data_IF_351686068957
#
_entry.id   IF_351686068957
#
_cell.length_a   1.000
_cell.length_b   1.000
_cell.length_c   1.000
_cell.angle_alpha   90.00
_cell.angle_beta   90.00
_cell.angle_gamma   90.00
#
_symmetry.space_group_name_H-M   'P 1'
#
loop_
_entity.id
_entity.type
_entity.pdbx_description
1 polymer ?
#
# COMPACT_ATOMS: atom_id res chain seq x y z
N UNK A 1 20.81 -11.77 19.87
CA UNK A 1 19.57 -10.34 19.02
C UNK A 1 18.48 -11.49 18.92
N UNK A 2 17.71 -10.51 19.48
CA UNK A 2 16.16 -11.52 19.74
C UNK A 2 15.69 -10.97 17.97
N UNK A 3 15.34 -12.30 17.27
CA UNK A 3 14.28 -11.56 15.54
C UNK A 3 13.21 -11.04 16.02
N UNK A 4 13.17 -9.53 15.41
CA UNK A 4 12.07 -8.95 16.14
C UNK A 4 11.03 -9.75 15.21
N UNK A 5 9.72 -9.66 16.10
CA UNK A 5 8.69 -10.16 15.93
C UNK A 5 7.78 -9.47 14.60
N UNK A 6 7.73 -10.11 13.63
CA UNK A 6 6.83 -9.66 12.44
C UNK A 6 5.50 -9.77 11.98
N UNK A 7 4.99 -8.38 12.68
CA UNK A 7 3.69 -7.91 12.66
C UNK A 7 3.06 -8.54 11.31
N UNK A 8 1.61 -8.90 11.21
CA UNK A 8 1.08 -9.09 9.74
C UNK A 8 -0.56 -8.48 10.22
N UNK A 9 -1.39 -7.65 9.40
CA UNK A 9 -2.67 -6.93 9.31
C UNK A 9 -3.26 -7.67 8.39
N UNK A 10 -4.45 -7.79 7.72
CA UNK A 10 -5.22 -8.44 6.74
C UNK A 10 -5.86 -7.29 6.70
N UNK A 11 -6.11 -6.46 5.67
CA UNK A 11 -6.60 -5.27 4.94
C UNK A 11 -7.27 -4.75 4.17
N UNK A 12 -7.56 -6.31 3.03
CA UNK A 12 -8.97 -6.60 2.27
C UNK A 12 -9.77 -6.41 1.97
N UNK A 13 -10.52 -6.38 3.01
CA UNK A 13 -11.81 -5.95 3.44
C UNK A 13 -12.24 -4.29 3.51
N UNK A 14 -10.81 -3.56 4.26
CA UNK A 14 -10.79 -2.17 3.97
C UNK A 14 -10.95 -1.50 2.69
N UNK A 15 -10.05 -2.48 1.83
CA UNK A 15 -10.21 -2.19 0.64
C UNK A 15 -11.11 -2.15 -0.48
N UNK A 16 -11.98 -3.48 0.05
CA UNK A 16 -13.41 -3.99 -0.89
C UNK A 16 -14.66 -3.05 -0.30
N UNK A 17 -14.03 -2.48 0.99
CA UNK A 17 -15.47 -1.69 1.52
C UNK A 17 -15.45 -0.02 0.70
N UNK A 18 -13.78 0.45 0.49
CA UNK A 18 -13.45 1.66 0.33
C UNK A 18 -13.80 1.72 -1.19
N UNK A 19 -13.45 1.00 -2.14
CA UNK A 19 -13.10 0.59 -3.86
C UNK A 19 -14.09 -1.13 -4.42
N UNK A 20 -15.72 -0.87 -3.96
CA UNK A 20 -16.08 -2.42 -3.71
C UNK A 20 -16.25 -2.52 -5.64
N UNK A 21 -16.18 -2.11 -6.37
CA UNK A 21 -16.07 -2.59 -7.85
C UNK A 21 -14.93 -2.22 -8.74
N UNK A 22 -13.75 -1.73 -7.98
CA UNK A 22 -12.62 -1.35 -8.18
C UNK A 22 -11.17 -2.40 -7.85
N UNK A 23 -11.49 -3.24 -7.16
CA UNK A 23 -10.10 -4.16 -6.43
C UNK A 23 -10.06 -5.22 -7.70
N UNK A 24 -8.98 -5.36 -7.58
CA UNK A 24 -9.09 -6.61 -8.31
C UNK A 24 -9.57 -7.64 -8.43
N UNK A 25 -10.20 -8.32 -8.91
CA UNK A 25 -11.23 -9.43 -8.58
C UNK A 25 -10.04 -11.20 -8.25
N UNK A 26 -9.69 -10.91 -8.97
CA UNK A 26 -8.54 -12.18 -8.40
C UNK A 26 -7.68 -11.87 -7.33
N UNK A 27 -7.83 -10.56 -6.45
CA UNK A 27 -7.11 -10.54 -5.55
C UNK A 27 -8.20 -11.05 -4.05
N UNK A 28 -7.41 -11.87 -3.31
CA UNK A 28 -7.78 -12.60 -2.25
C UNK A 28 -7.32 -12.37 -0.77
N UNK A 29 -6.27 -11.62 -0.63
CA UNK A 29 -5.86 -11.45 0.49
C UNK A 29 -4.71 -10.41 0.51
N UNK A 30 -4.83 -9.19 1.09
CA UNK A 30 -3.68 -8.04 1.67
C UNK A 30 -3.14 -8.23 2.66
N UNK A 31 -2.22 -7.87 3.34
CA UNK A 31 -1.34 -7.98 4.43
C UNK A 31 -0.96 -7.02 4.35
N UNK A 32 -0.61 -6.16 5.10
CA UNK A 32 0.38 -5.42 5.65
C UNK A 32 1.55 -5.72 6.59
N UNK A 33 2.56 -5.40 6.45
CA UNK A 33 3.36 -6.28 7.31
C UNK A 33 4.50 -5.72 7.67
N UNK A 34 4.84 -5.37 9.21
CA UNK A 34 6.16 -4.91 9.47
C UNK A 34 6.65 -5.32 10.71
N UNK A 35 7.87 -5.15 10.85
CA UNK A 35 8.78 -5.02 11.83
C UNK A 35 9.64 -3.50 12.38
N UNK A 36 10.23 -3.86 13.52
CA UNK A 36 10.74 -2.62 13.76
C UNK A 36 11.94 -1.92 12.45
N UNK A 37 12.03 -2.31 11.19
CA UNK A 37 12.57 -1.66 10.46
C UNK A 37 12.21 -1.50 9.02
N UNK A 38 11.19 -2.63 8.45
CA UNK A 38 10.36 -2.68 7.19
C UNK A 38 9.04 -3.18 6.99
N UNK A 39 8.70 -2.42 6.02
CA UNK A 39 6.94 -2.31 6.21
C UNK A 39 7.25 -3.27 4.69
N UNK A 40 6.10 -3.77 4.23
CA UNK A 40 5.76 -4.46 2.99
C UNK A 40 4.35 -5.19 2.87
N UNK A 41 3.98 -5.44 1.53
CA UNK A 41 2.98 -5.95 1.38
C UNK A 41 2.92 -7.32 1.12
N UNK A 42 2.05 -8.46 1.96
CA UNK A 42 1.61 -10.15 0.82
C UNK A 42 0.06 -9.58 0.47
N UNK A 43 0.33 -9.96 -1.05
CA UNK A 43 -0.57 -9.71 -1.84
C UNK A 43 -0.82 -11.59 -2.19
N UNK A 44 -2.24 -12.06 -2.12
CA UNK A 44 -2.47 -13.12 -2.64
C UNK A 44 -3.68 -13.45 -3.55
N UNK A 45 -2.97 -14.02 -4.53
CA UNK A 45 -4.28 -14.04 -5.69
C UNK A 45 -4.47 -15.59 -5.97
N UNK A 46 -6.23 -15.33 -6.92
CA UNK A 46 -6.82 -16.69 -6.86
C UNK A 46 -6.01 -17.68 -7.36
N UNK A 47 -5.13 -17.41 -8.45
CA UNK A 47 -4.59 -18.23 -9.57
C UNK A 47 -3.52 -18.71 -9.13
N UNK A 48 -2.81 -18.06 -7.91
CA UNK A 48 -1.32 -18.53 -7.36
C UNK A 48 -1.64 -18.49 -5.79
N UNK A 49 -2.88 -19.71 -4.87
CA UNK A 49 -3.05 -18.90 -3.93
C UNK A 49 -1.86 -19.37 -2.38
N UNK A 50 -1.01 -20.11 -2.95
CA UNK A 50 0.21 -20.77 -1.86
C UNK A 50 1.94 -19.92 -2.54
N UNK A 51 1.85 -18.95 -3.09
CA UNK A 51 2.77 -18.15 -3.51
C UNK A 51 1.99 -16.70 -3.29
N UNK A 52 2.33 -15.73 -1.96
CA UNK A 52 2.02 -14.68 -2.36
C UNK A 52 3.44 -13.82 -2.64
N UNK A 53 3.05 -12.42 -3.60
CA UNK A 53 3.72 -11.66 -4.07
C UNK A 53 3.84 -10.78 -2.67
N UNK A 54 5.29 -10.43 -2.86
CA UNK A 54 5.55 -9.47 -1.67
C UNK A 54 6.42 -8.36 -2.45
N UNK A 55 5.39 -6.96 -1.51
CA UNK A 55 5.73 -5.48 -2.68
C UNK A 55 6.59 -5.12 -1.23
N UNK A 56 7.63 -4.09 -1.67
CA UNK A 56 8.08 -3.87 -0.45
C UNK A 56 7.81 -2.83 -0.05
N UNK A 57 7.23 -1.76 0.79
CA UNK A 57 7.38 -0.10 0.83
C UNK A 57 8.61 0.40 1.13
N UNK A 58 9.62 0.05 1.30
CA UNK A 58 10.96 0.48 2.19
C UNK A 58 10.95 1.83 1.34
N UNK A 59 10.46 2.56 0.05
CA UNK A 59 10.62 3.75 -0.83
C UNK A 59 9.54 4.38 0.30
N UNK A 60 8.41 4.20 1.03
CA UNK A 60 8.25 5.31 1.88
C UNK A 60 8.88 5.34 3.20
N UNK A 61 10.02 4.88 3.63
CA UNK A 61 10.76 5.25 5.15
C UNK A 61 11.03 6.70 4.19
N UNK A 62 10.98 8.10 4.73
CA UNK A 62 11.76 8.98 5.21
C UNK A 62 13.00 9.64 4.55
N UNK A 63 13.78 9.02 3.40
CA UNK A 63 14.79 9.20 1.95
C UNK A 63 14.20 10.34 1.37
N UNK A 64 13.78 11.83 2.13
CA UNK A 64 13.05 12.96 1.48
C UNK A 64 14.68 13.40 1.89
N UNK A 65 15.54 14.01 0.82
CA UNK A 65 16.74 14.52 0.88
C UNK A 65 16.17 16.07 1.14
N UNK A 66 16.26 16.99 2.29
CA UNK A 66 15.94 17.96 2.83
C UNK A 66 15.85 19.37 2.04
N UNK A 67 16.09 19.16 0.74
CA UNK A 67 16.91 20.24 0.01
C UNK A 67 15.48 21.04 -0.40
N UNK A 68 14.66 20.72 -0.54
CA UNK A 68 13.38 20.76 -1.69
C UNK A 68 11.98 21.28 -0.30
N UNK A 69 11.82 22.74 -0.32
CA UNK A 69 10.68 23.04 0.42
C UNK A 69 9.42 22.74 -0.31
N UNK A 70 9.20 21.49 0.21
CA UNK A 70 7.82 20.14 -0.50
C UNK A 70 7.30 19.88 1.16
N UNK A 71 6.45 20.56 1.66
CA UNK A 71 5.40 20.65 2.60
C UNK A 71 5.56 19.15 3.35
N UNK A 72 6.22 19.09 4.28
CA UNK A 72 6.49 17.61 4.79
C UNK A 72 5.68 16.49 4.47
N UNK A 73 5.79 15.55 3.98
CA UNK A 73 4.60 14.79 3.46
C UNK A 73 5.31 13.41 4.67
N UNK A 74 4.37 13.28 5.27
CA UNK A 74 4.86 12.44 6.50
C UNK A 74 5.12 11.25 6.27
N UNK A 75 6.29 10.67 6.23
CA UNK A 75 6.44 9.21 6.19
C UNK A 75 5.51 8.18 6.34
N UNK A 76 5.20 7.76 5.32
CA UNK A 76 4.19 6.42 5.31
C UNK A 76 3.89 5.55 6.28
N UNK A 77 5.27 5.12 7.07
CA UNK A 77 5.89 3.86 8.14
C UNK A 77 6.74 5.17 8.92
N UNK A 78 6.28 4.32 10.37
CA UNK A 78 7.10 4.57 11.87
C UNK A 78 7.17 3.40 12.24
N UNK A 79 8.53 3.22 12.19
CA UNK A 79 9.09 1.89 12.85
C UNK A 79 8.49 1.90 14.51
N UNK A 80 7.91 3.19 14.83
CA UNK A 80 7.86 3.14 16.70
C UNK A 80 6.04 2.87 16.47
N UNK A 81 5.27 3.14 15.27
CA UNK A 81 4.19 3.06 15.12
C UNK A 81 3.77 1.63 15.33
N UNK A 82 2.15 1.31 15.65
CA UNK A 82 2.08 -0.41 15.88
C UNK A 82 1.49 -0.35 14.11
N UNK A 83 1.46 -1.49 14.05
CA UNK A 83 0.87 -1.96 12.72
C UNK A 83 -0.82 -1.79 11.97
N UNK A 84 -1.12 -1.25 12.78
CA UNK A 84 -2.45 -1.00 12.65
C UNK A 84 -2.73 0.83 12.58
N UNK A 85 -1.78 1.67 13.13
CA UNK A 85 -1.52 2.63 12.42
C UNK A 85 -0.76 3.12 10.98
N UNK A 86 0.10 2.19 11.12
CA UNK A 86 0.82 1.69 9.19
C UNK A 86 0.04 1.54 8.48
N UNK A 87 -0.62 0.55 8.88
CA UNK A 87 -1.70 0.52 7.88
C UNK A 87 -2.85 1.00 7.48
N UNK A 88 -3.49 2.00 8.71
CA UNK A 88 -4.47 3.03 8.26
C UNK A 88 -3.58 4.24 7.25
N UNK A 89 -2.35 4.72 7.72
CA UNK A 89 -2.09 5.05 6.85
C UNK A 89 -1.62 5.12 5.42
N UNK A 90 -1.32 4.10 5.02
CA UNK A 90 -1.24 3.33 3.83
C UNK A 90 -2.55 3.11 3.03
N UNK A 91 -3.66 2.99 3.74
CA UNK A 91 -5.40 2.40 3.70
C UNK A 91 -5.56 4.17 2.87
N UNK A 92 -4.85 4.92 3.49
CA UNK A 92 -5.81 6.44 3.41
C UNK A 92 -4.92 7.32 2.07
N UNK A 93 -4.01 6.44 1.45
CA UNK A 93 -3.58 6.88 0.67
C UNK A 93 -4.49 7.30 -0.69
N UNK A 94 -4.26 8.32 -1.61
CA UNK A 94 -5.14 8.73 -2.81
C UNK A 94 -5.06 7.43 -3.64
N UNK A 95 -5.89 7.50 -4.47
CA UNK A 95 -5.61 5.83 -5.43
C UNK A 95 -4.84 6.35 -6.47
N UNK A 96 -4.48 7.33 -6.73
CA UNK A 96 -3.54 7.46 -7.95
C UNK A 96 -2.05 7.20 -7.55
N UNK A 97 -1.80 7.50 -5.87
CA UNK A 97 -0.57 7.20 -5.37
C UNK A 97 -0.71 5.40 -5.57
N UNK A 98 -1.27 4.88 -5.05
CA UNK A 98 -2.16 2.94 -4.40
C UNK A 98 -1.80 2.47 -5.61
N UNK A 99 -1.87 3.52 -7.16
CA UNK A 99 -1.99 2.26 -8.05
C UNK A 99 0.10 2.46 -8.51
N UNK A 100 0.75 3.62 -7.94
CA UNK A 100 1.66 3.41 -8.33
C UNK A 100 2.69 3.01 -7.77
N UNK A 101 2.36 2.58 -6.25
CA UNK A 101 2.97 1.59 -4.93
C UNK A 101 2.13 0.35 -5.07
N UNK A 102 1.37 -0.32 -5.71
CA UNK A 102 0.76 -1.33 -5.46
C UNK A 102 0.77 -1.91 -6.75
N UNK A 103 1.10 -2.74 -7.47
CA UNK A 103 0.62 -3.42 -9.07
C UNK A 103 -0.43 -4.23 -8.44
N UNK A 104 -1.26 -4.30 -9.47
CA UNK A 104 -2.68 -5.32 -9.54
C UNK A 104 -3.59 -5.45 -8.05
N UNK A 105 -3.39 -4.09 -7.52
CA UNK A 105 -4.42 -3.70 -5.96
C UNK A 105 -5.61 -3.46 -6.95
N UNK A 106 -5.77 -2.45 -7.90
CA UNK A 106 -6.92 -2.45 -8.42
C UNK A 106 -7.27 -3.21 -10.18
N UNK A 107 -8.41 -3.07 -10.29
CA UNK A 107 -8.71 -3.77 -11.92
C UNK A 107 -8.03 -3.55 -12.72
N UNK A 108 -7.40 -3.53 -13.88
CA UNK A 108 -7.04 -2.72 -15.08
C UNK A 108 -7.90 -1.52 -15.59
N UNK A 109 -9.47 -1.74 -15.57
CA UNK A 109 -10.41 -0.39 -16.16
C UNK A 109 -10.27 0.27 -14.98
N UNK A 110 -10.04 0.13 -13.56
CA UNK A 110 -10.09 0.99 -12.45
C UNK A 110 -8.54 1.90 -12.65
N UNK A 111 -7.39 0.97 -12.44
CA UNK A 111 -6.60 1.38 -12.89
C UNK A 111 -6.44 2.88 -13.66
N UNK A 112 -7.62 2.93 -15.06
CA UNK A 112 -7.07 3.32 -16.59
C UNK A 112 -7.87 4.62 -15.95
N UNK A 113 -9.06 4.17 -15.52
CA UNK A 113 -9.66 5.46 -15.01
C UNK A 113 -9.35 6.83 -14.07
N UNK A 114 -8.57 5.92 -12.86
CA UNK A 114 -7.27 6.54 -12.45
C UNK A 114 -6.67 7.53 -12.50
N UNK A 115 -6.00 7.04 -13.58
CA UNK A 115 -5.09 7.70 -14.61
C UNK A 115 -5.36 8.50 -15.41
N UNK A 116 -6.84 8.30 -16.02
CA UNK A 116 -7.18 9.39 -16.45
C UNK A 116 -7.61 10.62 -15.94
N UNK A 117 -8.30 10.39 -14.86
CA UNK A 117 -9.17 11.29 -13.74
C UNK A 117 -7.89 11.86 -13.47
N UNK A 118 -6.42 11.81 -12.77
CA UNK A 118 -5.54 11.95 -12.44
C UNK A 118 -4.92 13.50 -13.69
N UNK A 119 -4.75 12.61 -15.16
CA UNK A 119 -4.34 13.59 -15.79
C UNK A 119 -5.23 14.74 -16.36
N UNK A 120 -6.19 14.88 -16.22
CA UNK A 120 -7.51 15.63 -16.16
C UNK A 120 -7.31 16.66 -15.02
N UNK A 121 -7.07 16.52 -13.93
CA UNK A 121 -7.07 17.71 -13.00
C UNK A 121 -5.78 18.08 -13.02
N UNK A 122 -4.79 18.20 -13.84
CA UNK A 122 -3.54 18.70 -14.15
C UNK A 122 -2.98 19.62 -15.12
N UNK A 123 -4.28 19.45 -15.80
CA UNK A 123 -4.65 20.49 -16.67
C UNK A 123 -5.17 22.00 -16.47
#
# INVERSE_FOLDING_TARGET
MKAEALQKLEIINQFKVQYPEWINPELISIKYCQNSVDAFLEMTFINNPNLPIIINLDFISDDFDTETEIEEIPALFNPESDVVDNAKTFIELDTYSLINCVDGLFSKEAEEIINTEYLKRRK
#
